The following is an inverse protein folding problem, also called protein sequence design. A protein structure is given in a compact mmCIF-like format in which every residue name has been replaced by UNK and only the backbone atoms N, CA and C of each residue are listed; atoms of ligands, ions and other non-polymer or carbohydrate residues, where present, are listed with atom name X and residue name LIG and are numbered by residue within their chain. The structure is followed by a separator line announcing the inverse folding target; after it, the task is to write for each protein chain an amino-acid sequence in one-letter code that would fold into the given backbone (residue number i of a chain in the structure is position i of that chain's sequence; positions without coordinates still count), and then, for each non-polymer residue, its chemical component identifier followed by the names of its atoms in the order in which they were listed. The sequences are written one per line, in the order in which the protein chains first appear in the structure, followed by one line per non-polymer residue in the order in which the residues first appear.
data_IF_016815492269
#
_entry.id   IF_016815492269
#
_cell.length_a   1.000
_cell.length_b   1.000
_cell.length_c   1.000
_cell.angle_alpha   90.00
_cell.angle_beta   90.00
_cell.angle_gamma   90.00
#
_symmetry.space_group_name_H-M   'P 1'
#
loop_
_entity.id
_entity.type
_entity.pdbx_description
1 polymer ?
#
# COMPACT_ATOMS: atom_id res chain seq x y z
N UNK A 1 2.78 -28.50 -8.85
CA UNK A 1 2.19 -27.05 -9.12
C UNK A 1 2.92 -26.35 -10.37
N UNK A 2 1.92 -25.35 -10.88
CA UNK A 2 2.04 -24.44 -11.91
C UNK A 2 2.45 -22.84 -11.01
N UNK A 3 3.55 -22.43 -11.49
CA UNK A 3 3.63 -21.36 -11.05
C UNK A 3 3.48 -20.29 -12.10
N UNK A 4 2.71 -19.13 -11.92
CA UNK A 4 2.41 -18.43 -13.03
C UNK A 4 3.24 -17.12 -13.06
N UNK A 5 3.76 -16.75 -14.60
CA UNK A 5 5.33 -16.21 -14.69
C UNK A 5 5.25 -14.76 -13.87
N UNK A 6 4.37 -13.98 -13.63
CA UNK A 6 4.21 -12.73 -12.95
C UNK A 6 4.50 -13.21 -11.30
N UNK A 7 3.99 -13.99 -11.02
CA UNK A 7 4.15 -14.27 -9.64
C UNK A 7 6.11 -14.73 -9.24
N UNK A 8 6.73 -15.33 -10.12
CA UNK A 8 8.22 -15.77 -10.59
C UNK A 8 8.79 -14.31 -11.34
N UNK A 9 8.25 -13.38 -11.30
CA UNK A 9 8.77 -12.02 -11.88
C UNK A 9 8.86 -11.32 -10.53
N UNK A 10 7.98 -11.60 -9.79
CA UNK A 10 7.73 -10.28 -8.15
C UNK A 10 8.71 -11.38 -7.52
N UNK A 11 9.14 -12.41 -7.27
CA UNK A 11 9.75 -12.99 -6.42
C UNK A 11 11.46 -12.91 -6.96
N UNK A 12 11.44 -13.15 -8.21
CA UNK A 12 13.11 -11.92 -8.48
C UNK A 12 12.96 -10.76 -8.59
N UNK A 13 12.05 -10.03 -8.25
CA UNK A 13 13.14 -8.39 -7.60
C UNK A 13 13.07 -8.55 -6.32
N UNK A 14 13.05 -9.60 -5.35
CA UNK A 14 13.72 -9.62 -4.57
C UNK A 14 13.60 -8.75 -2.95
N UNK A 15 14.12 -7.78 -2.89
CA UNK A 15 14.16 -6.57 -2.11
C UNK A 15 13.11 -5.01 -2.41
N UNK A 16 12.28 -4.73 -2.07
CA UNK A 16 11.53 -3.31 -2.31
C UNK A 16 11.66 -2.39 -0.95
N UNK A 17 11.32 -1.47 -1.23
CA UNK A 17 10.91 -0.23 -0.30
C UNK A 17 9.49 -0.24 -0.57
N UNK A 18 9.07 -0.15 1.20
CA UNK A 18 7.69 0.14 1.61
C UNK A 18 7.61 1.35 1.96
N UNK A 19 7.35 2.45 1.63
CA UNK A 19 6.38 3.74 1.99
C UNK A 19 5.33 4.22 2.34
N UNK A 20 5.45 4.58 3.37
CA UNK A 20 4.41 5.50 3.95
C UNK A 20 3.92 6.86 4.01
N UNK A 21 3.66 7.45 3.41
CA UNK A 21 3.71 9.19 3.03
C UNK A 21 2.05 9.46 2.48
N UNK A 22 2.19 10.57 3.33
CA UNK A 22 0.52 11.22 3.20
C UNK A 22 0.00 12.28 4.07
N UNK A 23 -0.74 12.87 4.47
CA UNK A 23 -1.12 14.26 5.68
C UNK A 23 -0.51 13.72 6.83
N UNK A 24 -0.73 12.18 7.47
CA UNK A 24 -0.19 12.09 8.72
C UNK A 24 1.48 12.51 8.73
N UNK A 25 2.43 12.37 7.38
CA UNK A 25 3.82 13.13 7.52
C UNK A 25 4.18 14.64 7.84
N UNK A 26 2.88 15.23 7.50
CA UNK A 26 3.00 17.13 8.36
C UNK A 26 2.79 16.82 9.63
N UNK A 27 2.61 15.79 10.33
CA UNK A 27 2.45 15.67 12.25
C UNK A 27 3.33 15.41 12.50
N UNK A 28 4.59 14.24 11.85
CA UNK A 28 5.47 13.71 12.22
C UNK A 28 5.54 13.13 13.52
N UNK A 29 4.22 12.08 13.47
CA UNK A 29 3.95 10.83 14.42
C UNK A 29 3.38 10.00 14.40
N UNK A 30 3.78 9.35 13.26
CA UNK A 30 3.43 8.63 12.35
C UNK A 30 1.92 8.31 11.47
N UNK A 31 1.90 7.32 10.76
CA UNK A 31 0.72 7.18 10.23
C UNK A 31 -0.74 6.96 10.84
N UNK A 32 -0.59 6.29 12.01
CA UNK A 32 -1.85 6.46 12.76
C UNK A 32 -2.17 7.28 14.12
N UNK A 33 -1.58 8.48 13.79
CA UNK A 33 -1.47 9.61 14.68
C UNK A 33 -3.25 10.72 14.59
N UNK A 34 -3.68 10.32 13.50
CA UNK A 34 -5.31 10.87 13.51
C UNK A 34 -6.29 9.94 14.33
N UNK A 35 -5.91 8.77 14.20
CA UNK A 35 -6.57 7.98 15.21
C UNK A 35 -6.04 7.95 16.86
N UNK A 36 -4.47 7.70 16.97
CA UNK A 36 -4.18 7.54 18.51
C UNK A 36 -4.09 8.77 18.84
N UNK A 37 -4.24 10.22 18.06
CA UNK A 37 -4.58 11.57 19.03
C UNK A 37 -5.56 12.09 19.06
N UNK A 38 -6.50 11.21 18.33
CA UNK A 38 -8.24 11.43 18.75
C UNK A 38 -8.23 12.89 17.79
N UNK A 39 -7.40 12.89 16.79
CA UNK A 39 -7.58 14.53 15.93
C UNK A 39 -9.19 14.51 15.59
N UNK A 40 -9.94 15.08 15.50
CA UNK A 40 -11.37 15.46 14.95
C UNK A 40 -11.00 15.54 13.16
N UNK A 41 -11.69 15.54 12.15
CA UNK A 41 -12.10 15.31 10.73
C UNK A 41 -11.48 16.72 10.34
N UNK A 42 -11.98 17.26 10.90
CA UNK A 42 -11.90 19.48 10.19
C UNK A 42 -10.99 19.28 10.72
N UNK A 43 -10.25 19.25 11.89
CA UNK A 43 -8.56 19.82 12.00
C UNK A 43 -7.81 18.95 11.49
N UNK A 44 -7.62 17.32 10.71
CA UNK A 44 -6.94 16.36 10.32
C UNK A 44 -6.86 16.88 8.81
N UNK A 45 -8.27 18.00 8.35
CA UNK A 45 -8.69 17.50 6.55
C UNK A 45 -7.77 19.10 6.39
N UNK A 46 -7.42 19.63 7.38
CA UNK A 46 -6.89 21.22 7.12
C UNK A 46 -4.97 21.01 6.75
N UNK A 47 -5.00 19.90 7.45
CA UNK A 47 -3.47 19.34 6.77
C UNK A 47 -3.03 19.38 5.61
N UNK A 48 -4.10 19.33 4.24
CA UNK A 48 -4.16 19.19 3.31
C UNK A 48 -3.64 20.46 2.59
N UNK A 49 -3.80 21.53 3.50
CA UNK A 49 -3.66 22.86 2.90
C UNK A 49 -2.61 22.87 3.14
N UNK A 50 -1.86 22.31 3.80
CA UNK A 50 -0.11 22.16 4.10
C UNK A 50 0.66 21.46 3.61
N UNK A 51 0.18 20.19 2.91
CA UNK A 51 1.13 19.23 2.34
C UNK A 51 0.96 19.66 0.53
N UNK A 52 2.18 19.86 0.74
CA UNK A 52 3.04 19.95 -0.66
C UNK A 52 4.09 19.91 -0.83
N UNK A 53 4.34 18.28 -1.23
CA UNK A 53 6.04 17.54 -1.41
C UNK A 53 6.71 18.51 -2.53
N UNK A 54 8.27 18.88 -2.22
CA UNK A 54 9.29 19.28 -2.91
C UNK A 54 9.09 18.72 -4.60
N UNK A 55 9.23 19.56 -5.44
CA UNK A 55 8.67 18.98 -6.71
C UNK A 55 9.76 18.06 -7.54
N UNK A 56 10.84 17.20 -6.69
CA UNK A 56 11.80 16.60 -6.99
C UNK A 56 11.54 15.49 -5.83
N UNK A 57 10.17 15.45 -5.31
CA UNK A 57 10.51 14.49 -4.04
C UNK A 57 10.26 12.79 -4.54
N UNK A 58 9.33 12.69 -5.49
CA UNK A 58 9.55 11.52 -6.59
C UNK A 58 10.58 10.96 -6.78
N UNK A 59 11.50 11.52 -7.80
CA UNK A 59 12.67 11.21 -8.26
C UNK A 59 13.98 10.96 -6.93
N UNK A 60 14.03 11.58 -5.65
CA UNK A 60 14.74 11.68 -4.91
C UNK A 60 14.66 10.12 -4.42
N UNK A 61 13.18 10.32 -3.79
CA UNK A 61 12.53 8.54 -3.22
C UNK A 61 13.27 7.37 -4.18
N UNK A 62 13.14 7.58 -5.29
CA UNK A 62 13.33 6.13 -6.23
C UNK A 62 14.59 6.19 -6.59
N UNK A 63 15.66 7.02 -6.16
CA UNK A 63 16.83 7.28 -6.29
C UNK A 63 18.07 6.71 -5.17
N UNK A 64 16.84 7.08 -3.85
CA UNK A 64 16.95 6.06 -2.63
C UNK A 64 16.81 4.80 -2.67
N UNK A 65 15.60 4.47 -3.06
CA UNK A 65 15.57 2.99 -3.36
C UNK A 65 16.58 2.37 -4.03
N UNK A 66 16.68 2.61 -4.95
CA UNK A 66 17.73 2.54 -6.11
C UNK A 66 19.28 2.75 -5.40
N UNK A 67 19.66 3.37 -4.97
CA UNK A 67 21.18 3.03 -4.31
C UNK A 67 20.83 1.69 -2.88
N UNK A 68 19.79 1.48 -2.36
CA UNK A 68 19.64 0.82 -1.32
C UNK A 68 19.58 -0.72 -2.38
N UNK A 69 19.55 -0.95 -3.27
CA UNK A 69 19.52 -1.90 -4.38
C UNK A 69 18.09 -2.65 -4.23
N UNK A 70 17.02 -1.89 -4.29
CA UNK A 70 15.45 -2.24 -4.13
C UNK A 70 14.97 -2.54 -5.65
N UNK A 71 14.27 -3.02 -6.57
CA UNK A 71 14.04 -3.45 -7.39
C UNK A 71 12.49 -2.80 -7.32
N UNK A 72 11.69 -2.44 -6.17
CA UNK A 72 10.21 -2.06 -6.54
C UNK A 72 10.27 -1.79 -5.27
N UNK A 73 9.01 -0.40 -5.52
CA UNK A 73 8.77 0.79 -4.08
C UNK A 73 6.99 0.41 -4.15
N UNK A 74 6.70 0.26 -2.67
CA UNK A 74 4.94 0.06 -2.57
C UNK A 74 5.18 1.23 -1.87
N UNK A 75 4.10 2.47 -2.51
CA UNK A 75 4.05 3.28 -1.80
C UNK A 75 2.34 3.33 -1.66
N UNK A 76 1.88 4.12 -0.50
CA UNK A 76 0.25 4.58 0.06
C UNK A 76 0.00 5.45 -0.80
N UNK A 77 -1.19 4.62 -1.90
CA UNK A 77 -1.60 5.86 -2.78
C UNK A 77 -2.79 6.39 -2.01
N UNK A 78 -3.75 5.93 -0.95
CA UNK A 78 -4.35 6.21 0.29
C UNK A 78 -4.34 5.06 1.19
N UNK A 79 -4.01 6.03 2.77
CA UNK A 79 -3.80 5.09 3.86
C UNK A 79 -5.29 5.16 4.70
N UNK A 80 -5.41 4.91 5.69
CA UNK A 80 -6.52 4.69 6.42
C UNK A 80 -7.47 6.15 6.47
N UNK A 81 -6.70 7.38 6.45
CA UNK A 81 -6.91 8.34 6.66
C UNK A 81 -7.63 9.19 5.07
N UNK A 82 -7.68 8.49 4.60
CA UNK A 82 -8.54 8.29 3.55
C UNK A 82 -8.03 9.68 2.57
N UNK A 83 -7.06 10.07 2.87
CA UNK A 83 -6.26 10.77 1.79
C UNK A 83 -5.63 10.22 0.81
N UNK A 84 -6.10 10.59 -0.78
CA UNK A 84 -5.76 10.05 -1.70
C UNK A 84 -4.64 10.47 -2.19
N UNK A 85 -3.61 10.24 -2.69
CA UNK A 85 -2.52 10.95 -3.27
C UNK A 85 -2.30 10.89 -4.68
N UNK A 86 -3.69 10.66 -5.48
CA UNK A 86 -3.49 10.58 -6.59
C UNK A 86 -4.75 11.51 -7.03
N UNK A 87 -5.32 11.39 -8.24
CA UNK A 87 -6.23 12.17 -9.16
C UNK A 87 -7.57 11.48 -8.79
N UNK A 88 -8.04 11.61 -8.04
CA UNK A 88 -9.80 10.96 -8.09
C UNK A 88 -10.77 10.77 -9.26
N UNK A 89 -10.51 11.62 -9.78
CA UNK A 89 -11.41 12.06 -10.99
C UNK A 89 -12.78 11.99 -10.47
N UNK A 90 -12.94 13.41 -9.76
CA UNK A 90 -14.51 13.45 -9.20
C UNK A 90 -14.88 12.73 -7.56
N UNK A 91 -13.88 11.51 -7.49
CA UNK A 91 -14.52 10.94 -6.44
C UNK A 91 -14.75 11.24 -5.72
N UNK A 92 -13.41 12.56 -5.04
CA UNK A 92 -13.03 12.53 -3.85
C UNK A 92 -12.90 14.23 -4.07
N UNK A 93 -12.78 15.27 -3.12
CA UNK A 93 -12.09 16.41 -3.69
C UNK A 93 -11.25 16.14 -2.34
N UNK A 94 -11.13 15.08 -1.59
CA UNK A 94 -9.98 14.53 -0.20
C UNK A 94 -8.67 13.73 -0.68
N UNK A 95 -8.67 14.71 -1.84
CA UNK A 95 -7.00 14.12 -3.09
C UNK A 95 -5.73 15.44 -2.73
N UNK A 96 -5.04 15.30 -3.58
CA UNK A 96 -3.41 15.48 -3.69
C UNK A 96 -3.61 16.53 -4.84
N UNK A 97 -4.16 16.54 -6.11
CA UNK A 97 -4.75 17.26 -7.18
C UNK A 97 -5.40 18.63 -6.51
N UNK A 98 -6.52 18.34 -5.68
CA UNK A 98 -7.99 19.26 -5.06
C UNK A 98 -7.11 20.20 -3.91
N UNK A 99 -5.61 19.98 -3.22
CA UNK A 99 -5.54 20.66 -2.25
C UNK A 99 -3.93 21.60 -2.47
N UNK A 100 -2.98 21.58 -1.13
CA UNK A 100 -2.10 22.54 -1.57
C UNK A 100 -1.30 21.73 -2.45
N UNK A 101 -0.67 20.84 -2.77
CA UNK A 101 -0.09 20.30 -3.50
C UNK A 101 -0.58 20.29 -5.27
N UNK A 102 -1.55 20.54 -5.53
CA UNK A 102 -1.99 20.87 -7.08
C UNK A 102 -2.03 19.91 -7.60
N UNK A 103 -1.27 18.94 -7.85
CA UNK A 103 -0.85 17.87 -8.59
C UNK A 103 -1.03 16.10 -8.28
N UNK A 104 -1.33 15.33 -9.29
CA UNK A 104 -0.86 14.24 -8.97
C UNK A 104 0.24 13.40 -8.43
N UNK A 105 0.21 13.60 -7.56
CA UNK A 105 1.36 12.41 -6.59
C UNK A 105 2.14 11.17 -7.17
N UNK A 106 1.10 10.15 -7.44
CA UNK A 106 0.91 8.90 -7.82
C UNK A 106 1.43 8.59 -8.84
N UNK A 107 1.18 9.87 -9.90
CA UNK A 107 1.85 10.03 -11.68
C UNK A 107 3.11 10.40 -11.48
N UNK A 108 3.69 11.36 -10.54
CA UNK A 108 4.87 11.99 -10.14
C UNK A 108 5.94 10.39 -10.04
N UNK A 109 5.43 9.64 -9.08
CA UNK A 109 6.05 8.48 -8.56
C UNK A 109 5.93 7.46 -9.80
N UNK A 110 5.38 7.33 -10.83
CA UNK A 110 5.13 6.03 -10.87
C UNK A 110 6.14 6.44 -12.71
N UNK A 111 6.11 7.78 -12.87
CA UNK A 111 7.17 8.38 -14.15
C UNK A 111 8.01 8.20 -13.57
N UNK A 112 8.64 8.47 -12.39
CA UNK A 112 10.09 8.25 -11.26
C UNK A 112 10.36 7.06 -11.50
N UNK A 113 9.65 5.89 -11.35
CA UNK A 113 10.14 4.61 -10.83
C UNK A 113 10.40 3.74 -12.55
N UNK A 114 9.75 4.38 -13.57
CA UNK A 114 10.05 3.96 -14.84
C UNK A 114 11.46 4.41 -15.54
N UNK A 115 11.44 6.02 -15.21
CA UNK A 115 12.53 6.53 -15.71
C UNK A 115 13.73 5.68 -15.23
N UNK A 116 13.95 4.64 -14.06
CA UNK A 116 15.10 4.49 -13.76
C UNK A 116 14.82 2.80 -13.49
N UNK A 117 14.17 2.25 -13.75
CA UNK A 117 13.38 0.49 -13.82
C UNK A 117 12.95 0.20 -12.64
N UNK A 118 12.66 1.03 -11.83
CA UNK A 118 11.86 0.22 -10.57
C UNK A 118 10.79 0.30 -10.67
N UNK A 119 10.27 -0.60 -10.51
CA UNK A 119 8.53 -1.82 -10.44
C UNK A 119 7.68 -1.13 -9.34
N UNK A 120 6.86 -0.07 -9.57
CA UNK A 120 5.90 1.04 -8.79
C UNK A 120 5.24 -0.17 -8.57
N UNK A 121 4.39 -0.59 -7.34
CA UNK A 121 3.60 -0.89 -6.52
C UNK A 121 2.77 0.01 -5.38
N UNK A 122 1.16 -0.05 -5.56
CA UNK A 122 0.58 0.90 -4.78
C UNK A 122 -0.14 -0.07 -3.56
N UNK A 123 0.40 0.67 -2.47
CA UNK A 123 -0.60 -0.35 -1.19
C UNK A 123 -1.82 0.90 -1.17
N UNK A 124 -3.23 0.50 -1.01
CA UNK A 124 -4.33 0.81 -1.01
C UNK A 124 -4.94 0.52 -0.06
N UNK A 125 -5.49 0.86 1.21
CA UNK A 125 -6.42 0.74 2.15
C UNK A 125 -7.70 0.35 2.05
N UNK A 126 -8.26 -0.22 2.70
CA UNK A 126 -9.53 -1.19 2.55
C UNK A 126 -10.52 -0.58 3.69
N UNK A 127 -10.06 -0.22 4.93
CA UNK A 127 -10.59 0.77 6.07
C UNK A 127 -10.45 2.19 5.58
N UNK A 128 -11.30 3.15 5.89
CA UNK A 128 -11.42 4.46 5.18
C UNK A 128 -12.13 4.92 7.04
N UNK A 129 -11.48 6.19 7.30
CA UNK A 129 -11.67 6.78 8.55
C UNK A 129 -12.56 8.12 7.94
N UNK A 130 -12.41 8.36 6.84
CA UNK A 130 -13.15 9.72 6.22
C UNK A 130 -14.21 9.31 5.77
N UNK A 131 -14.36 8.67 4.79
CA UNK A 131 -15.46 8.02 3.94
C UNK A 131 -16.77 7.78 4.66
N UNK A 132 -17.91 8.51 4.82
CA UNK A 132 -19.03 8.63 6.11
C UNK A 132 -19.48 6.82 5.57
N UNK A 133 -19.39 6.25 4.38
CA UNK A 133 -20.53 5.33 3.82
C UNK A 133 -19.74 3.91 4.39
N UNK A 134 -18.56 4.37 4.73
CA UNK A 134 -17.50 3.22 5.38
C UNK A 134 -18.36 2.44 6.69
N UNK A 135 -19.15 3.77 7.21
CA UNK A 135 -19.69 3.44 8.33
C UNK A 135 -21.30 2.99 8.30
N UNK A 136 -21.64 4.15 7.19
CA UNK A 136 -23.29 4.48 7.73
C UNK A 136 -23.57 3.45 6.72
N UNK A 137 -23.08 2.96 5.26
CA UNK A 137 -23.51 2.07 4.17
C UNK A 137 -22.57 1.50 3.33
N UNK A 138 -22.33 0.31 3.81
CA UNK A 138 -21.15 -0.60 3.57
C UNK A 138 -20.90 -1.15 2.31
N UNK A 139 -22.42 -1.67 1.18
CA UNK A 139 -22.51 -1.30 0.27
C UNK A 139 -22.19 -0.25 -0.87
N UNK A 140 -22.72 0.71 -0.50
CA UNK A 140 -22.32 2.17 -0.92
C UNK A 140 -20.59 2.40 -1.10
N UNK A 141 -19.91 2.14 0.09
CA UNK A 141 -18.06 2.24 0.11
C UNK A 141 -17.25 1.54 -0.33
N UNK A 142 -18.37 0.00 -0.19
CA UNK A 142 -17.56 -1.00 -1.79
C UNK A 142 -17.51 -0.41 -3.03
N UNK A 143 -18.14 0.34 -3.50
CA UNK A 143 -18.59 0.89 -4.73
C UNK A 143 -17.76 1.97 -5.08
N UNK A 144 -17.39 2.89 -3.73
CA UNK A 144 -16.44 3.85 -3.83
C UNK A 144 -15.11 3.23 -3.63
N UNK A 145 -14.68 1.99 -3.26
CA UNK A 145 -13.52 1.48 -3.32
C UNK A 145 -13.29 0.80 -4.26
N UNK A 146 -14.39 0.54 -5.03
CA UNK A 146 -13.72 -0.56 -6.06
C UNK A 146 -13.63 0.49 -7.43
N UNK A 147 -14.07 1.30 -7.43
CA UNK A 147 -13.79 3.26 -8.27
C UNK A 147 -12.36 3.15 -8.16
N UNK A 148 -12.02 3.79 -6.62
CA UNK A 148 -10.53 4.18 -6.09
C UNK A 148 -9.54 3.47 -7.04
N UNK A 149 -9.73 1.82 -6.79
CA UNK A 149 -9.16 1.09 -7.35
C UNK A 149 -8.98 0.75 -8.94
N UNK A 150 -9.81 1.12 -9.26
CA UNK A 150 -10.36 0.95 -10.76
C UNK A 150 -9.54 2.37 -11.97
N UNK A 151 -9.69 3.40 -10.73
CA UNK A 151 -8.46 4.83 -11.46
C UNK A 151 -7.06 4.14 -11.03
N UNK A 152 -6.63 3.60 -10.05
CA UNK A 152 -5.56 2.83 -9.77
C UNK A 152 -4.72 1.55 -10.84
N UNK A 153 -5.86 1.15 -11.74
CA UNK A 153 -5.22 0.00 -12.76
C UNK A 153 -5.75 0.94 -14.06
N UNK A 154 -6.21 2.15 -14.71
CA UNK A 154 -5.98 2.48 -15.34
C UNK A 154 -5.38 3.51 -16.15
N UNK A 155 -5.13 4.37 -14.88
CA UNK A 155 -4.51 5.55 -15.59
C UNK A 155 -3.12 6.19 -15.23
N UNK A 156 -2.61 4.60 -14.60
CA UNK A 156 -1.15 4.93 -14.38
C UNK A 156 -0.25 3.53 -15.12
N UNK A 157 -0.95 3.18 -16.20
CA UNK A 157 -0.29 2.06 -17.22
C UNK A 157 -0.15 0.56 -16.33
N UNK A 158 1.28 -0.09 -16.67
CA UNK A 158 1.09 -0.76 -15.84
C UNK A 158 2.24 -1.20 -14.98
N UNK A 159 1.58 -1.03 -13.64
CA UNK A 159 1.62 -1.85 -12.38
C UNK A 159 2.31 -2.83 -11.98
N UNK A 160 3.37 -3.40 -10.79
CA UNK A 160 3.72 -4.33 -10.23
C UNK A 160 2.60 -5.21 -9.33
N UNK A 161 1.87 -4.74 -8.16
CA UNK A 161 0.88 -4.96 -7.93
C UNK A 161 -0.10 -3.92 -7.21
N UNK A 162 -1.32 -4.41 -6.40
CA UNK A 162 -1.87 -3.65 -4.99
C UNK A 162 -1.78 -4.85 -4.13
N UNK A 163 -1.55 -3.64 -3.00
CA UNK A 163 -1.20 -3.99 -1.49
C UNK A 163 -2.48 -3.69 -0.81
N UNK A 164 -3.82 -4.68 -0.31
CA UNK A 164 -4.50 -3.99 0.60
C UNK A 164 -3.99 -4.24 1.99
N UNK A 165 -4.84 -3.09 2.86
CA UNK A 165 -4.67 -3.53 4.26
C UNK A 165 -5.89 -2.86 4.82
N UNK A 166 -6.37 -2.93 6.33
CA UNK A 166 -7.03 -2.61 6.96
C UNK A 166 -8.41 -3.67 6.73
N UNK A 167 -8.50 -4.81 6.36
CA UNK A 167 -9.75 -6.18 6.22
C UNK A 167 -9.93 -6.33 7.53
N UNK A 168 -8.83 -6.27 8.17
CA UNK A 168 -9.26 -6.74 9.79
C UNK A 168 -10.02 -5.77 10.37
N UNK A 169 -10.33 -4.61 10.25
CA UNK A 169 -11.27 -3.48 11.05
C UNK A 169 -12.77 -4.37 10.88
N UNK A 170 -13.46 -5.27 9.74
CA UNK A 170 -14.40 -5.24 9.44
C UNK A 170 -14.39 -6.76 9.35
N UNK A 171 -13.60 -8.11 9.70
CA UNK A 171 -13.35 -9.20 9.23
C UNK A 171 -14.31 -9.90 8.85
N UNK A 172 -16.07 -9.64 9.56
CA UNK A 172 -17.19 -10.08 9.71
C UNK A 172 -18.07 -9.84 8.14
N UNK A 173 -17.62 -8.70 7.56
CA UNK A 173 -18.72 -8.03 6.33
C UNK A 173 -18.24 -8.49 5.19
N UNK A 174 -18.97 -8.51 4.25
CA UNK A 174 -18.93 -9.34 2.82
C UNK A 174 -18.24 -8.22 2.35
N UNK A 175 -17.10 -8.07 1.72
CA UNK A 175 -15.88 -6.99 1.03
C UNK A 175 -16.17 -7.40 -0.71
N UNK A 176 -16.95 -8.17 -1.05
CA UNK A 176 -17.20 -8.28 -2.43
C UNK A 176 -15.78 -8.65 -3.29
N UNK A 177 -15.03 -9.33 -2.60
CA UNK A 177 -13.74 -9.60 -2.98
C UNK A 177 -13.21 -10.01 -4.61
N UNK A 178 -14.40 -10.95 -4.75
CA UNK A 178 -14.46 -11.24 -5.98
C UNK A 178 -14.29 -10.43 -7.19
N UNK A 179 -15.65 -9.53 -7.08
CA UNK A 179 -15.41 -8.05 -7.63
C UNK A 179 -14.61 -7.66 -7.86
N UNK A 180 -14.17 -7.13 -6.80
CA UNK A 180 -12.95 -6.05 -6.53
C UNK A 180 -11.28 -6.73 -6.89
N UNK A 181 -11.51 -8.18 -6.90
CA UNK A 181 -10.27 -8.15 -7.70
C UNK A 181 -9.82 -9.22 -9.10
N UNK A 182 -12.06 -9.47 -9.20
CA UNK A 182 -11.72 -9.62 -10.69
C UNK A 182 -11.87 -8.22 -11.51
N UNK A 183 -11.97 -7.05 -11.06
CA UNK A 183 -11.87 -5.69 -11.56
C UNK A 183 -9.96 -5.47 -11.88
N UNK A 184 -9.88 -5.97 -10.76
CA UNK A 184 -7.88 -6.08 -11.21
C UNK A 184 -7.63 -6.98 -12.05
N UNK A 185 -7.91 -8.11 -11.73
CA UNK A 185 -7.24 -9.01 -13.35
C UNK A 185 -7.93 -8.88 -14.74
N UNK A 186 -9.09 -7.96 -14.51
CA UNK A 186 -9.62 -7.75 -16.11
C UNK A 186 -8.44 -6.59 -16.08
N UNK A 187 -8.09 -5.22 -15.87
CA UNK A 187 -7.38 -3.91 -15.83
C UNK A 187 -6.21 -4.56 -16.49
N UNK A 188 -5.27 -5.36 -15.23
CA UNK A 188 -4.01 -5.57 -14.68
C UNK A 188 -4.00 -6.83 -14.67
N UNK A 189 -4.41 -7.72 -15.60
CA UNK A 189 -3.99 -8.96 -16.11
C UNK A 189 -2.79 -9.92 -14.90
N UNK A 190 -1.58 -8.82 -14.60
CA UNK A 190 -0.31 -9.77 -14.11
C UNK A 190 -0.01 -8.83 -12.95
N UNK A 191 -0.40 -7.82 -12.56
CA UNK A 191 -0.38 -7.49 -11.45
C UNK A 191 -0.88 -8.59 -10.04
N UNK A 192 0.03 -8.35 -9.49
CA UNK A 192 0.16 -8.78 -8.21
C UNK A 192 -0.87 -8.28 -7.32
N UNK A 193 -1.68 -9.47 -6.96
CA UNK A 193 -2.78 -8.99 -5.64
C UNK A 193 -2.48 -9.28 -4.64
N UNK A 194 -1.89 -8.29 -3.29
CA UNK A 194 -1.61 -8.81 -2.38
C UNK A 194 -2.44 -8.28 -1.21
N UNK A 195 -3.05 -8.58 0.48
CA UNK A 195 -4.10 -8.34 0.59
C UNK A 195 -3.32 -9.19 2.35
N UNK A 196 -3.68 -7.79 3.32
CA UNK A 196 -2.85 -7.73 4.71
C UNK A 196 -4.13 -8.03 5.29
N UNK A 197 -3.77 -9.58 5.92
CA UNK A 197 -5.22 -9.99 6.60
C UNK A 197 -4.90 -9.86 7.89
N UNK A 198 -3.76 -9.45 8.59
CA UNK A 198 -4.20 -8.45 9.85
C UNK A 198 -2.43 -9.25 10.55
N UNK A 199 -2.75 -8.79 11.79
CA UNK A 199 -1.37 -9.31 12.71
C UNK A 199 -1.29 -10.41 13.44
N UNK A 200 -2.73 -10.51 13.75
CA UNK A 200 -3.14 -12.03 14.18
C UNK A 200 -3.03 -13.42 13.36
N UNK A 201 -2.59 -13.09 11.74
CA UNK A 201 -3.05 -14.24 10.93
C UNK A 201 -2.13 -13.78 9.96
N UNK A 202 -0.33 -13.96 10.45
CA UNK A 202 -0.08 -13.69 9.33
C UNK A 202 0.44 -15.06 8.09
N UNK A 203 0.38 -14.73 7.06
CA UNK A 203 0.67 -16.33 5.68
C UNK A 203 -0.32 -16.87 6.00
N UNK A 204 -1.53 -15.87 6.06
CA UNK A 204 -3.47 -16.52 5.99
C UNK A 204 -3.38 -16.41 4.62
N UNK A 205 -3.71 -17.52 3.63
CA UNK A 205 -4.17 -17.29 2.14
C UNK A 205 -5.04 -16.41 1.75
N UNK A 206 -6.16 -16.42 2.60
CA UNK A 206 -7.57 -15.31 2.30
C UNK A 206 -8.12 -15.87 0.78
N UNK A 207 -8.76 -14.85 0.23
CA UNK A 207 -9.19 -15.50 -0.99
C UNK A 207 -8.24 -15.76 -2.26
N UNK A 208 -8.76 -16.86 -3.01
CA UNK A 208 -8.20 -17.54 -4.04
C UNK A 208 -7.49 -16.49 -5.17
N UNK A 209 -7.68 -15.27 -5.12
CA UNK A 209 -7.20 -14.53 -6.23
C UNK A 209 -6.29 -13.98 -5.74
N UNK A 210 -5.69 -14.01 -4.41
CA UNK A 210 -4.19 -13.36 -3.76
C UNK A 210 -2.95 -14.05 -4.43
N UNK A 211 -2.00 -13.49 -4.69
CA UNK A 211 -1.12 -14.25 -5.19
C UNK A 211 -0.48 -13.95 -3.98
N UNK A 212 -0.07 -13.39 -3.23
CA UNK A 212 1.30 -13.35 -2.03
C UNK A 212 0.53 -13.29 -0.75
N UNK A 213 1.22 -14.43 0.04
CA UNK A 213 0.46 -13.86 1.44
C UNK A 213 1.90 -12.87 1.96
N UNK A 214 1.19 -12.42 3.16
CA UNK A 214 2.07 -11.14 4.00
C UNK A 214 2.57 -11.59 5.64
N UNK A 215 3.64 -11.52 5.64
CA UNK A 215 4.70 -11.73 7.31
C UNK A 215 4.77 -10.22 7.84
N UNK A 216 3.65 -9.07 7.85
CA UNK A 216 3.84 -7.98 8.57
C UNK A 216 4.64 -8.43 10.22
N UNK A 217 6.02 -7.55 9.96
CA UNK A 217 6.82 -7.76 11.27
C UNK A 217 7.17 -8.96 11.46
N UNK A 218 6.82 -9.72 10.91
CA UNK A 218 7.20 -11.48 10.93
C UNK A 218 7.85 -11.94 10.53
N UNK A 219 8.23 -13.19 10.58
CA UNK A 219 9.07 -14.17 9.66
C UNK A 219 8.50 -14.86 8.65
N UNK A 220 8.94 -15.17 7.08
CA UNK A 220 7.98 -15.53 6.71
C UNK A 220 8.19 -17.53 6.76
N UNK A 221 6.97 -18.34 6.49
CA UNK A 221 6.67 -19.74 7.00
C UNK A 221 6.34 -20.20 5.18
N UNK A 222 6.72 -21.47 4.99
CA UNK A 222 6.21 -21.95 3.69
C UNK A 222 4.70 -22.26 3.84
N UNK A 223 4.17 -21.57 2.78
CA UNK A 223 2.55 -21.50 2.79
C UNK A 223 2.30 -22.31 1.73
N UNK A 224 3.39 -22.83 0.88
CA UNK A 224 2.75 -23.71 -0.46
C UNK A 224 3.29 -25.38 0.01
N UNK A 225 1.90 -26.14 0.36
CA UNK A 225 2.40 -27.45 0.61
C UNK A 225 2.08 -28.50 -0.37
N UNK A 226 2.43 -29.47 -0.53
CA UNK A 226 2.21 -30.12 -2.10
C UNK A 226 0.64 -30.63 -2.56
N UNK A 227 -0.32 -30.28 -1.65
CA UNK A 227 -2.09 -30.61 -1.99
C UNK A 227 -2.50 -29.04 -2.41
N UNK A 228 -1.67 -27.74 -2.25
CA UNK A 228 -2.03 -26.80 -2.32
C UNK A 228 -2.46 -26.57 -3.87
N UNK A 229 -3.64 -25.88 -3.91
CA UNK A 229 -4.37 -25.56 -5.05
C UNK A 229 -3.53 -24.54 -5.96
N UNK A 230 -3.61 -23.64 -6.12
CA UNK A 230 -1.99 -22.94 -6.36
C UNK A 230 -0.63 -22.16 -5.38
N UNK A 231 0.39 -21.95 -6.63
CA UNK A 231 1.27 -21.53 -5.87
C UNK A 231 0.92 -19.84 -4.99
N UNK A 232 1.47 -19.38 -4.42
CA UNK A 232 1.41 -17.86 -3.34
C UNK A 232 2.84 -17.83 -3.49
N UNK A 233 2.94 -16.35 -3.45
CA UNK A 233 4.45 -16.23 -3.05
C UNK A 233 3.90 -15.54 -1.42
N UNK A 234 5.49 -15.03 -1.25
CA UNK A 234 5.63 -14.94 0.33
C UNK A 234 6.52 -13.68 0.74
N UNK A 235 5.43 -12.37 1.33
CA UNK A 235 6.17 -10.87 1.21
C UNK A 235 6.48 -10.91 3.04
N UNK A 236 7.47 -10.29 2.82
CA UNK A 236 7.73 -9.85 4.94
C UNK A 236 8.29 -8.37 4.44
N UNK A 237 7.34 -7.77 5.27
CA UNK A 237 7.85 -6.59 5.57
C UNK A 237 7.71 -6.10 7.06
N UNK A 238 8.87 -4.79 7.22
CA UNK A 238 9.60 -4.74 8.31
C UNK A 238 9.56 -2.89 8.33
N UNK A 239 9.24 -2.38 9.56
CA UNK A 239 10.40 -1.08 9.96
C UNK A 239 11.38 -1.15 10.35
N UNK A 240 11.99 0.12 10.33
CA UNK A 240 13.22 0.40 10.63
C UNK A 240 13.52 1.22 12.17
N UNK A 241 12.31 1.62 12.19
CA UNK A 241 11.86 2.37 13.63
C UNK A 241 10.32 1.27 14.40
N UNK A 242 9.96 2.63 14.90
CA UNK A 242 8.57 2.53 15.62
C UNK A 242 7.52 2.24 14.48
N UNK A 243 7.60 3.39 14.12
CA UNK A 243 6.62 3.81 12.62
C UNK A 243 6.60 3.01 11.52
N UNK A 244 5.89 3.11 10.85
CA UNK A 244 5.60 3.23 9.08
C UNK A 244 5.65 4.35 8.24
N UNK A 245 5.26 5.04 8.98
CA UNK A 245 4.88 6.75 8.82
C UNK A 245 6.29 7.33 9.25
N UNK A 246 6.85 8.75 8.74
CA UNK A 246 7.45 9.79 9.55
C UNK A 246 6.78 9.81 10.91
N UNK A 247 7.44 9.90 12.24
CA UNK A 247 7.86 10.30 13.21
C UNK A 247 8.58 10.58 13.46
N UNK A 248 8.93 11.83 14.00
CA UNK A 248 9.77 13.10 14.07
C UNK A 248 10.66 12.77 15.68
N UNK A 249 9.97 11.72 16.11
CA UNK A 249 10.67 11.29 18.05
C UNK A 249 11.11 9.83 17.56
N UNK A 250 10.69 9.11 16.51
CA UNK A 250 11.25 8.14 16.15
C UNK A 250 12.83 7.51 16.42
N UNK A 251 13.40 7.62 17.09
CA UNK A 251 15.12 7.55 17.16
C UNK A 251 15.43 5.34 17.39
N UNK A 252 14.04 4.39 17.50
CA UNK A 252 14.48 3.42 17.98
C UNK A 252 14.75 3.11 16.87
N UNK A 253 15.53 3.26 15.98
CA UNK A 253 16.27 2.22 14.91
C UNK A 253 16.42 0.98 15.02
N UNK A 254 16.24 0.25 13.93
CA UNK A 254 17.16 -1.27 13.82
C UNK A 254 18.72 -1.28 13.80
N UNK A 255 19.43 -1.78 15.00
CA UNK A 255 20.74 -2.29 13.88
C UNK A 255 20.99 -2.52 12.80
N UNK A 256 22.04 -2.27 11.84
CA UNK A 256 22.38 -2.86 10.85
C UNK A 256 22.24 -3.96 10.82
N UNK A 257 23.16 -4.90 12.14
CA UNK A 257 22.90 -6.30 11.97
C UNK A 257 21.32 -6.45 12.17
N UNK A 258 20.35 -5.98 13.13
CA UNK A 258 18.88 -6.54 13.03
C UNK A 258 18.62 -6.53 11.73
N UNK A 259 18.58 -5.84 10.89
CA UNK A 259 18.52 -5.68 9.49
C UNK A 259 18.70 -6.65 8.81
N UNK A 260 19.92 -7.14 8.65
CA UNK A 260 20.30 -8.25 7.89
C UNK A 260 19.66 -9.48 8.36
N UNK A 261 19.69 -9.49 9.60
CA UNK A 261 19.60 -10.78 10.44
C UNK A 261 17.80 -11.05 9.63
N UNK A 262 16.75 -10.02 9.99
CA UNK A 262 15.71 -10.21 9.70
C UNK A 262 15.21 -10.55 8.03
N UNK A 263 16.19 -10.01 6.87
CA UNK A 263 16.18 -9.89 5.76
C UNK A 263 16.98 -11.27 5.25
N UNK A 264 18.13 -11.86 6.06
CA UNK A 264 18.64 -12.91 5.60
C UNK A 264 18.76 -14.34 6.01
N UNK A 265 17.76 -14.51 6.95
CA UNK A 265 16.72 -15.55 7.71
C UNK A 265 15.30 -16.08 7.06
N UNK A 266 15.13 -15.24 6.04
CA UNK A 266 13.76 -15.43 5.46
C UNK A 266 13.79 -16.73 4.39
#
# INVERSE_FOLDING_TARGET
MIVKQYIKDFEALEFGMFVHFGLYSVLGRGEWAKEICKIPNEEYESLADKFNPEPDWAPKLVATAKAAGCKYITLTTRHHDGYSLFDTKGLSDFDAPHCAAGRDLIREFVDACRAEGIVPFFYHTLLDWHEPTYKTDFKAYLKYLRRSVEILCTEYGKIGGLWFDGWWDKPNEDWEFDELYGLIRRNQPTAMIINNTGLGRLGEKGHPEIDSVTFERGRPLNVNTPDAPKYIASEMCQIFGDHWGYASLDFNFKSMATIIQDYCCC
#
